data_IF_349314479282
#
_entry.id   IF_349314479282
#
_cell.length_a   1.000
_cell.length_b   1.000
_cell.length_c   1.000
_cell.angle_alpha   90.00
_cell.angle_beta   90.00
_cell.angle_gamma   90.00
#
_symmetry.space_group_name_H-M   'P 1'
#
loop_
_entity.id
_entity.type
_entity.pdbx_description
1 polymer ?
#
# COMPACT_ATOMS: atom_id res chain seq x y z
N UNK A 1 3.77 49.04 38.72
CA UNK A 1 2.33 48.86 38.74
C UNK A 1 1.09 48.19 38.35
N UNK A 2 1.39 47.20 39.17
CA UNK A 2 0.00 46.12 39.92
C UNK A 2 -1.57 46.82 38.89
N UNK A 3 -1.93 45.72 39.23
CA UNK A 3 -3.58 45.66 39.44
C UNK A 3 -3.71 44.26 38.94
N UNK A 4 -4.32 43.48 40.30
CA UNK A 4 -4.64 42.41 40.89
C UNK A 4 -6.28 41.69 39.87
N UNK A 5 -6.52 40.97 40.28
CA UNK A 5 -7.54 39.71 39.64
C UNK A 5 -8.94 40.29 40.29
N UNK A 6 -9.66 39.96 38.77
CA UNK A 6 -11.27 39.86 39.66
C UNK A 6 -11.97 38.46 40.25
N UNK A 7 -12.16 38.65 41.78
CA UNK A 7 -13.28 37.55 42.35
C UNK A 7 -14.68 37.61 42.19
N UNK A 8 -14.94 36.76 41.61
CA UNK A 8 -16.25 36.62 41.33
C UNK A 8 -16.89 35.78 42.78
N UNK A 9 -17.87 36.80 43.17
CA UNK A 9 -18.45 36.83 45.08
C UNK A 9 -19.57 35.50 45.08
N UNK A 10 -19.45 34.62 45.54
CA UNK A 10 -19.89 33.52 45.44
C UNK A 10 -21.30 33.58 46.63
N UNK A 11 -21.90 34.72 46.66
CA UNK A 11 -23.20 34.82 47.92
C UNK A 11 -24.25 35.27 47.24
N UNK A 12 -24.28 35.27 46.00
CA UNK A 12 -26.11 35.44 45.80
C UNK A 12 -26.54 34.49 44.72
N UNK A 13 -26.79 33.64 45.65
CA UNK A 13 -27.31 32.62 45.07
C UNK A 13 -28.43 31.62 45.86
N UNK A 14 -29.66 32.03 46.49
CA UNK A 14 -29.85 31.52 47.38
C UNK A 14 -31.33 32.92 47.38
N UNK A 15 -32.38 32.21 46.56
CA UNK A 15 -34.18 32.69 47.05
C UNK A 15 -34.52 32.21 45.94
N UNK A 16 -35.38 31.12 45.68
CA UNK A 16 -36.52 31.03 44.77
C UNK A 16 -36.90 29.82 44.54
N UNK A 17 -37.70 29.72 45.97
CA UNK A 17 -38.56 28.12 45.82
C UNK A 17 -39.89 28.21 45.57
N UNK A 18 -39.83 26.64 45.22
CA UNK A 18 -41.38 26.30 44.96
C UNK A 18 -42.37 26.71 44.09
N UNK A 19 -42.56 26.33 42.82
CA UNK A 19 -43.79 26.17 42.26
C UNK A 19 -43.38 24.71 41.79
N UNK A 20 -43.94 23.54 41.99
CA UNK A 20 -43.34 22.45 41.58
C UNK A 20 -44.59 20.96 42.17
N UNK A 21 -45.89 21.12 41.36
CA UNK A 21 -46.09 19.89 41.81
C UNK A 21 -47.85 19.84 40.72
N UNK A 22 -47.94 19.10 39.77
CA UNK A 22 -49.11 18.69 38.97
C UNK A 22 -48.94 19.17 37.43
N UNK A 23 -48.17 17.71 36.64
CA UNK A 23 -48.46 17.64 35.35
C UNK A 23 -47.47 16.72 35.40
N UNK A 24 -47.77 15.74 35.99
CA UNK A 24 -46.60 14.67 36.13
C UNK A 24 -47.35 13.28 35.42
N UNK A 25 -48.42 12.77 34.95
CA UNK A 25 -48.88 11.94 34.44
C UNK A 25 -50.08 11.64 33.21
N UNK A 26 -49.88 12.48 32.46
CA UNK A 26 -50.26 12.82 31.05
C UNK A 26 -49.19 13.12 29.89
N UNK A 27 -47.95 13.32 29.99
CA UNK A 27 -46.69 13.33 29.42
C UNK A 27 -46.07 11.94 29.33
N UNK A 28 -46.01 11.15 30.38
CA UNK A 28 -45.67 10.05 30.34
C UNK A 28 -46.18 8.81 29.13
N UNK A 29 -47.57 8.82 28.73
CA UNK A 29 -48.18 7.80 28.03
C UNK A 29 -47.63 8.51 26.47
N UNK A 30 -47.52 9.41 26.35
CA UNK A 30 -47.71 10.01 24.75
C UNK A 30 -46.39 9.70 24.26
N UNK A 31 -45.03 9.98 25.60
CA UNK A 31 -43.79 9.68 24.84
C UNK A 31 -43.80 7.98 24.49
N UNK A 32 -44.40 7.40 25.14
CA UNK A 32 -43.94 5.78 25.06
C UNK A 32 -44.93 5.35 23.40
N UNK A 33 -46.10 6.20 22.58
CA UNK A 33 -46.63 5.66 22.07
C UNK A 33 -45.94 7.11 20.76
N UNK A 34 -44.58 7.62 20.90
CA UNK A 34 -44.28 8.04 19.56
C UNK A 34 -42.77 7.89 19.33
N UNK A 35 -42.20 6.73 20.49
CA UNK A 35 -41.11 6.22 20.29
C UNK A 35 -40.75 5.62 18.66
N UNK A 36 -40.50 5.60 17.71
CA UNK A 36 -40.12 5.64 16.04
C UNK A 36 -39.23 3.67 17.13
N UNK A 37 -40.16 2.89 16.16
CA UNK A 37 -39.33 1.08 16.34
C UNK A 37 -38.43 1.41 16.51
N UNK A 38 -37.29 0.39 17.41
CA UNK A 38 -35.85 0.43 17.24
C UNK A 38 -35.87 -0.58 15.76
N UNK A 39 -35.18 0.52 14.76
CA UNK A 39 -34.88 0.16 13.50
C UNK A 39 -33.76 -1.25 13.53
N UNK A 40 -34.24 -2.17 13.48
CA UNK A 40 -33.77 -4.09 13.31
C UNK A 40 -32.48 -3.16 12.92
N UNK A 41 -31.54 -2.77 13.38
CA UNK A 41 -29.87 -3.27 12.65
C UNK A 41 -29.94 -4.51 12.26
N UNK A 42 -30.07 -4.62 10.88
CA UNK A 42 -30.08 -6.10 10.36
C UNK A 42 -27.99 -6.13 10.80
N UNK A 43 -27.63 -6.79 11.65
CA UNK A 43 -26.28 -7.09 11.62
C UNK A 43 -25.88 -8.00 10.37
N UNK A 44 -25.56 -6.69 9.50
CA UNK A 44 -24.68 -7.28 8.49
C UNK A 44 -23.68 -8.54 8.69
N UNK A 45 -23.95 -9.79 8.68
CA UNK A 45 -22.82 -10.90 8.52
C UNK A 45 -21.71 -10.39 7.75
N UNK A 46 -20.37 -10.42 8.60
CA UNK A 46 -19.21 -10.17 8.24
C UNK A 46 -19.36 -11.30 6.52
N UNK A 47 -19.11 -10.53 5.38
CA UNK A 47 -19.13 -11.58 4.58
C UNK A 47 -17.45 -11.93 4.42
N UNK A 48 -17.57 -13.46 4.86
CA UNK A 48 -15.86 -13.72 4.97
C UNK A 48 -15.80 -14.03 3.28
N UNK A 49 -14.82 -13.17 2.91
CA UNK A 49 -13.82 -13.20 2.08
C UNK A 49 -13.78 -14.73 1.72
N UNK A 50 -13.76 -14.99 0.83
CA UNK A 50 -13.13 -16.09 -0.17
C UNK A 50 -11.38 -15.96 1.14
N UNK A 51 -11.23 -17.41 1.64
CA UNK A 51 -9.83 -17.34 1.89
C UNK A 51 -9.29 -17.64 0.30
N UNK A 52 -7.72 -16.53 -0.13
CA UNK A 52 -7.13 -16.71 -1.18
C UNK A 52 -6.51 -18.07 -1.60
N UNK A 53 -6.49 -18.69 -2.13
CA UNK A 53 -5.68 -20.08 -2.56
C UNK A 53 -4.14 -20.15 -1.67
N UNK A 54 -4.31 -21.24 -0.99
CA UNK A 54 -2.62 -21.08 -0.08
C UNK A 54 -1.72 -21.33 -1.22
N UNK A 55 -2.12 -22.09 -2.68
CA UNK A 55 -1.27 -22.54 -3.56
C UNK A 55 -2.15 -21.77 -5.18
N UNK A 56 -0.81 -20.98 -5.69
CA UNK A 56 -0.92 -20.19 -6.94
C UNK A 56 -0.07 -20.86 -7.64
N UNK A 57 -0.42 -21.60 -8.86
CA UNK A 57 0.39 -21.94 -9.82
C UNK A 57 0.95 -20.78 -10.69
N UNK A 58 2.14 -21.36 -10.85
CA UNK A 58 3.28 -20.85 -11.70
C UNK A 58 2.45 -19.81 -12.98
N UNK A 59 1.72 -20.45 -13.87
CA UNK A 59 1.04 -20.61 -14.86
C UNK A 59 -0.07 -19.47 -14.49
N UNK A 60 -0.76 -19.36 -13.38
CA UNK A 60 -1.78 -18.00 -13.18
C UNK A 60 -1.28 -17.09 -12.71
N UNK A 61 0.22 -17.27 -12.04
CA UNK A 61 0.72 -16.13 -11.31
C UNK A 61 1.31 -15.23 -12.36
N UNK A 62 1.94 -16.24 -13.61
CA UNK A 62 2.58 -14.86 -14.65
C UNK A 62 1.63 -14.82 -16.02
N UNK A 63 0.03 -14.99 -15.71
CA UNK A 63 -0.62 -14.56 -16.85
C UNK A 63 -0.49 -12.94 -16.98
N UNK A 64 -0.96 -12.58 -18.04
CA UNK A 64 -0.86 -11.30 -18.05
C UNK A 64 -1.83 -10.08 -17.70
N UNK A 65 -1.55 -9.65 -16.99
CA UNK A 65 -1.94 -8.68 -16.53
C UNK A 65 -2.66 -7.12 -17.49
N UNK A 66 -3.10 -6.15 -16.44
CA UNK A 66 -3.56 -4.95 -17.35
C UNK A 66 -2.50 -3.94 -17.65
N UNK A 67 -1.20 -4.29 -17.23
CA UNK A 67 0.06 -3.96 -17.48
C UNK A 67 1.26 -5.13 -17.46
N UNK A 68 2.31 -4.79 -18.68
CA UNK A 68 3.41 -5.64 -18.81
C UNK A 68 3.99 -5.65 -17.69
N UNK A 69 4.62 -6.91 -16.97
CA UNK A 69 5.64 -7.05 -16.44
C UNK A 69 6.84 -6.47 -16.42
N UNK A 70 7.36 -5.45 -15.20
CA UNK A 70 8.75 -4.64 -15.08
C UNK A 70 9.99 -6.21 -14.46
N UNK A 71 10.72 -6.76 -15.51
CA UNK A 71 11.63 -7.49 -15.06
C UNK A 71 13.02 -7.71 -15.22
N UNK A 72 13.96 -8.00 -14.33
CA UNK A 72 15.27 -8.17 -14.25
C UNK A 72 15.26 -9.55 -14.83
N UNK A 73 16.63 -9.79 -15.58
CA UNK A 73 17.38 -11.25 -15.63
C UNK A 73 16.99 -11.49 -17.19
N UNK A 74 17.32 -13.24 -17.19
CA UNK A 74 16.92 -13.92 -18.24
C UNK A 74 15.55 -13.98 -18.22
N UNK A 75 14.91 -14.08 -19.51
CA UNK A 75 13.01 -14.58 -19.76
C UNK A 75 13.16 -16.47 -19.48
N UNK A 76 14.13 -16.66 -19.88
CA UNK A 76 14.32 -18.21 -20.13
C UNK A 76 14.91 -18.69 -18.47
N UNK A 77 14.70 -18.04 -17.55
CA UNK A 77 15.72 -18.21 -16.35
C UNK A 77 14.54 -19.40 -15.75
N UNK A 78 15.52 -20.53 -14.82
CA UNK A 78 14.83 -21.43 -14.39
C UNK A 78 13.76 -21.55 -13.76
N UNK A 79 14.11 -20.19 -12.79
CA UNK A 79 13.44 -19.63 -11.81
C UNK A 79 12.49 -18.33 -11.95
N UNK A 80 11.83 -18.17 -11.43
CA UNK A 80 11.35 -16.89 -11.20
C UNK A 80 10.56 -15.94 -9.73
N UNK A 81 10.80 -15.14 -9.88
CA UNK A 81 10.82 -14.55 -8.85
C UNK A 81 9.94 -13.18 -8.69
N UNK A 82 8.43 -13.35 -8.38
CA UNK A 82 7.69 -12.26 -8.07
C UNK A 82 7.86 -11.58 -7.18
N UNK A 83 7.60 -10.37 -6.92
CA UNK A 83 7.99 -9.25 -5.95
C UNK A 83 6.68 -8.94 -5.94
N UNK A 84 5.50 -8.49 -5.07
CA UNK A 84 4.89 -7.60 -4.98
C UNK A 84 5.12 -6.82 -4.11
N UNK A 85 5.14 -5.13 -4.25
CA UNK A 85 5.48 -4.37 -3.51
C UNK A 85 4.77 -2.84 -3.62
N UNK A 86 5.29 -2.20 -2.11
CA UNK A 86 4.70 -0.84 -2.44
C UNK A 86 5.82 0.26 -2.23
N UNK A 87 6.06 1.19 -3.23
CA UNK A 87 6.67 2.07 -3.08
C UNK A 87 7.25 3.11 -1.82
N UNK A 88 6.23 2.79 -0.65
CA UNK A 88 6.59 3.72 0.03
C UNK A 88 6.64 2.49 1.60
N UNK A 89 7.05 1.28 1.17
CA UNK A 89 7.30 0.50 2.06
C UNK A 89 8.53 0.24 2.02
N UNK A 90 8.80 0.49 3.95
CA UNK A 90 10.35 0.48 4.55
C UNK A 90 10.81 -0.97 4.40
N UNK A 91 9.93 -2.17 4.17
CA UNK A 91 10.82 -3.65 4.41
C UNK A 91 11.19 -3.73 2.48
N UNK A 92 10.20 -3.32 1.66
CA UNK A 92 10.33 -3.45 0.71
C UNK A 92 11.96 -2.56 0.32
N UNK A 93 11.97 -1.50 0.70
CA UNK A 93 13.21 -0.75 0.43
C UNK A 93 14.41 -1.45 0.93
N UNK A 94 14.51 -1.79 1.85
CA UNK A 94 15.29 -2.58 2.80
C UNK A 94 15.37 -4.02 1.55
N UNK A 95 14.80 -4.44 0.93
CA UNK A 95 14.54 -5.94 0.39
C UNK A 95 15.56 -5.21 -1.43
N UNK A 96 15.25 -3.82 -1.77
CA UNK A 96 15.77 -3.53 -3.42
C UNK A 96 17.24 -2.72 -2.55
N UNK A 97 17.40 -2.57 -1.28
CA UNK A 97 18.63 -2.19 -0.85
C UNK A 97 19.75 -2.54 -0.35
N UNK A 98 19.33 -3.80 0.30
CA UNK A 98 20.41 -4.89 0.99
C UNK A 98 20.60 -6.65 0.24
N UNK A 99 19.42 -6.94 0.02
CA UNK A 99 19.01 -8.24 -0.57
C UNK A 99 19.24 -8.14 -1.76
N UNK A 100 18.82 -7.59 -2.74
CA UNK A 100 18.48 -7.57 -4.18
C UNK A 100 19.70 -7.28 -4.72
N UNK A 101 20.53 -6.68 -4.45
CA UNK A 101 22.38 -6.33 -4.75
C UNK A 101 22.46 -8.17 -5.11
N UNK A 102 22.50 -8.70 -3.80
CA UNK A 102 23.43 -10.04 -3.74
C UNK A 102 22.36 -11.37 -4.39
N UNK A 103 21.20 -11.07 -4.28
CA UNK A 103 20.94 -11.97 -5.41
C UNK A 103 20.92 -11.67 -6.55
N UNK A 104 20.97 -10.17 -7.35
CA UNK A 104 21.60 -9.91 -8.79
C UNK A 104 22.72 -10.42 -8.80
N UNK A 105 23.58 -10.37 -8.76
CA UNK A 105 24.97 -11.02 -8.69
C UNK A 105 25.32 -12.65 -8.75
N UNK A 106 24.08 -13.02 -7.84
CA UNK A 106 24.70 -14.35 -7.20
C UNK A 106 24.03 -15.12 -8.55
N UNK A 107 22.88 -14.72 -8.90
CA UNK A 107 21.24 -15.39 -9.67
C UNK A 107 20.53 -14.86 -10.47
N UNK A 108 20.81 -13.35 -10.53
CA UNK A 108 20.17 -13.09 -11.43
C UNK A 108 20.61 -12.65 -12.87
N UNK A 109 21.95 -12.11 -12.89
CA UNK A 109 22.77 -11.85 -14.10
C UNK A 109 23.80 -13.21 -14.21
N UNK A 110 23.80 -13.65 -13.79
CA UNK A 110 24.35 -15.30 -14.04
C UNK A 110 23.10 -16.37 -14.78
N UNK A 111 22.19 -15.49 -15.15
CA UNK A 111 20.64 -16.43 -15.64
C UNK A 111 19.92 -17.27 -15.27
N UNK A 112 20.32 -17.57 -14.10
CA UNK A 112 19.68 -19.17 -13.08
C UNK A 112 18.34 -18.06 -12.02
N UNK A 113 18.00 -17.12 -12.12
CA UNK A 113 16.62 -16.19 -11.52
C UNK A 113 16.43 -15.12 -12.68
N UNK A 114 14.86 -14.77 -12.53
CA UNK A 114 14.18 -13.83 -12.94
C UNK A 114 13.69 -13.24 -12.15
N UNK A 115 13.80 -12.02 -11.94
CA UNK A 115 12.74 -11.31 -10.50
C UNK A 115 11.97 -10.08 -11.57
N UNK A 116 10.88 -10.39 -11.12
CA UNK A 116 9.46 -9.61 -12.03
C UNK A 116 8.53 -8.59 -10.67
N UNK A 117 9.11 -7.71 -10.91
CA UNK A 117 8.15 -6.71 -9.84
C UNK A 117 6.71 -6.28 -10.27
N UNK A 118 5.88 -6.46 -9.51
CA UNK A 118 4.30 -5.79 -9.35
C UNK A 118 4.30 -5.04 -8.41
N UNK A 119 3.63 -3.76 -8.56
CA UNK A 119 2.87 -2.90 -8.12
C UNK A 119 1.47 -3.12 -6.94
N UNK A 120 2.04 -2.83 -5.63
CA UNK A 120 1.03 -3.15 -4.86
C UNK A 120 1.05 -1.89 -3.79
N UNK A 121 0.79 -0.92 -4.46
CA UNK A 121 0.45 0.44 -3.85
C UNK A 121 -0.05 0.80 -2.33
N UNK A 122 0.35 0.77 -1.59
CA UNK A 122 -0.37 1.20 0.45
C UNK A 122 -1.12 1.93 0.32
N UNK A 123 -0.46 3.19 -0.40
CA UNK A 123 -1.40 4.98 -0.16
C UNK A 123 -0.87 5.89 -1.70
N UNK A 124 -1.31 6.72 -1.82
CA UNK A 124 -1.33 7.44 -3.32
C UNK A 124 0.14 7.97 -3.06
N UNK A 125 1.52 8.01 -2.53
CA UNK A 125 2.77 8.62 -2.35
C UNK A 125 3.04 6.80 -3.36
N UNK A 126 2.63 5.93 -3.11
CA UNK A 126 3.04 4.69 -3.51
C UNK A 126 2.78 5.05 -5.20
N UNK A 127 1.78 5.11 -5.41
CA UNK A 127 0.92 4.79 -6.31
C UNK A 127 1.25 5.64 -7.44
N UNK A 128 1.43 7.16 -6.82
CA UNK A 128 2.51 8.08 -7.98
C UNK A 128 3.95 7.72 -8.27
N UNK A 129 4.54 7.37 -7.18
CA UNK A 129 5.89 6.76 -7.79
C UNK A 129 5.66 5.43 -8.59
N UNK A 130 4.92 4.48 -8.36
CA UNK A 130 4.83 4.00 -9.52
C UNK A 130 4.46 4.32 -10.99
N UNK A 131 3.29 5.17 -10.84
CA UNK A 131 3.33 6.09 -12.24
C UNK A 131 4.68 6.23 -12.90
N UNK A 132 5.15 7.30 -12.28
CA UNK A 132 6.31 7.84 -12.84
C UNK A 132 7.19 6.68 -12.86
N UNK A 133 7.60 5.46 -12.21
CA UNK A 133 8.14 4.35 -12.74
C UNK A 133 7.72 3.74 -13.99
N UNK A 134 6.84 4.18 -14.35
CA UNK A 134 6.19 3.33 -15.85
C UNK A 134 6.02 4.29 -16.60
N UNK A 135 5.97 5.45 -16.72
CA UNK A 135 6.11 6.77 -17.44
C UNK A 135 7.97 6.29 -17.67
N UNK A 136 8.29 6.08 -17.46
CA UNK A 136 9.86 6.55 -17.42
C UNK A 136 10.04 5.51 -18.90
N UNK A 137 9.12 4.31 -18.89
CA UNK A 137 9.29 3.16 -20.01
C UNK A 137 10.72 2.62 -19.79
N UNK A 138 10.38 1.37 -20.58
CA UNK A 138 11.36 0.43 -21.37
C UNK A 138 12.76 0.14 -20.03
N UNK A 139 13.86 0.30 -20.10
CA UNK A 139 14.90 -0.12 -19.67
C UNK A 139 14.86 0.75 -18.29
N UNK A 140 14.62 1.74 -18.28
CA UNK A 140 14.38 2.91 -17.16
C UNK A 140 13.54 2.76 -16.01
N UNK A 141 12.37 1.99 -16.05
CA UNK A 141 11.44 1.87 -15.16
C UNK A 141 12.06 1.27 -13.72
N UNK A 142 12.84 0.05 -13.87
CA UNK A 142 13.60 -0.40 -12.66
C UNK A 142 14.49 -0.03 -12.06
N UNK A 143 15.52 1.08 -12.51
CA UNK A 143 16.46 2.15 -12.31
C UNK A 143 15.54 3.04 -11.46
N UNK A 144 14.35 3.82 -12.14
CA UNK A 144 14.03 4.73 -11.06
C UNK A 144 13.71 3.78 -9.82
N UNK A 145 12.81 2.97 -9.91
CA UNK A 145 12.11 2.02 -8.65
C UNK A 145 13.55 1.70 -7.50
N UNK A 146 14.30 1.10 -8.33
CA UNK A 146 15.59 1.19 -7.40
C UNK A 146 16.02 2.47 -7.04
N UNK A 147 16.22 3.79 -7.52
CA UNK A 147 16.51 4.78 -6.69
C UNK A 147 15.71 5.56 -5.90
N UNK A 148 14.41 5.31 -6.13
CA UNK A 148 13.23 5.81 -5.28
C UNK A 148 13.07 5.02 -4.03
N UNK A 149 13.76 3.68 -4.08
CA UNK A 149 13.72 2.77 -3.22
C UNK A 149 15.12 2.90 -2.12
N UNK A 150 16.22 3.78 -2.56
CA UNK A 150 17.20 3.80 -2.22
C UNK A 150 17.25 5.10 -1.33
N UNK A 151 16.21 6.01 -1.75
CA UNK A 151 16.11 7.61 -1.26
C UNK A 151 14.71 7.42 -0.60
N UNK A 152 13.93 6.03 -0.15
CA UNK A 152 12.20 6.17 0.49
C UNK A 152 12.43 6.99 1.21
N UNK A 153 12.97 7.67 2.40
CA UNK A 153 13.35 8.65 3.42
C UNK A 153 12.94 9.75 3.10
N UNK A 154 13.51 10.22 1.69
CA UNK A 154 14.03 11.79 1.39
C UNK A 154 12.55 12.30 0.69
N UNK A 155 11.60 10.99 0.34
CA UNK A 155 10.84 11.43 -0.44
C UNK A 155 9.39 10.68 0.41
N UNK A 156 8.81 9.40 0.51
CA UNK A 156 8.04 8.75 1.06
C UNK A 156 7.47 9.25 2.43
N UNK A 157 8.53 9.81 3.37
CA UNK A 157 8.34 10.10 4.85
C UNK A 157 8.10 11.72 4.50
N UNK A 158 8.37 12.03 3.76
CA UNK A 158 8.44 14.09 3.94
C UNK A 158 7.04 14.51 4.30
N UNK A 159 7.12 15.31 5.30
CA UNK A 159 5.77 16.12 5.35
C UNK A 159 5.46 17.09 4.60
N UNK A 160 6.40 18.08 3.81
CA UNK A 160 6.30 18.53 2.88
C UNK A 160 5.71 17.97 1.57
N UNK A 161 5.10 18.95 0.27
CA UNK A 161 5.32 18.08 -0.63
C UNK A 161 6.58 17.40 -1.44
N UNK A 162 5.64 15.82 -1.87
CA UNK A 162 6.93 14.69 -1.95
C UNK A 162 6.77 15.22 -3.79
N UNK A 163 5.88 15.80 -4.55
CA UNK A 163 5.86 15.65 -5.84
C UNK A 163 7.53 15.77 -6.20
N UNK A 164 7.64 17.49 -6.04
CA UNK A 164 9.41 18.12 -6.43
C UNK A 164 10.23 16.92 -6.35
N UNK A 165 9.92 16.00 -5.35
CA UNK A 165 11.23 15.28 -4.63
C UNK A 165 10.95 14.21 -5.75
N UNK A 166 9.79 13.20 -6.14
CA UNK A 166 9.88 12.37 -6.71
C UNK A 166 10.25 12.82 -8.51
N UNK A 167 9.48 13.93 -8.68
CA UNK A 167 10.32 14.64 -10.23
C UNK A 167 11.60 14.83 -10.21
N UNK A 168 12.35 15.17 -9.30
CA UNK A 168 13.51 15.22 -9.22
C UNK A 168 14.43 13.94 -9.19
N UNK A 169 13.77 12.65 -9.35
CA UNK A 169 14.48 11.38 -9.45
C UNK A 169 13.60 10.77 -10.89
N UNK A 170 12.63 11.18 -11.15
CA UNK A 170 12.36 10.98 -12.51
C UNK A 170 12.83 11.93 -13.85
N UNK A 171 13.88 13.14 -13.62
CA UNK A 171 14.57 13.79 -14.18
C UNK A 171 15.88 12.95 -14.49
N UNK A 172 16.31 12.58 -13.46
CA UNK A 172 17.52 11.52 -13.91
C UNK A 172 17.14 10.45 -14.38
N UNK A 173 16.40 9.92 -15.40
CA UNK A 173 15.90 9.07 -16.40
C UNK A 173 15.39 9.54 -17.59
N UNK A 174 15.73 11.09 -17.55
CA UNK A 174 14.89 11.67 -18.49
C UNK A 174 13.43 12.09 -18.56
N UNK A 175 13.00 11.91 -17.63
CA UNK A 175 11.11 12.53 -17.55
C UNK A 175 11.27 14.32 -17.26
N UNK A 176 10.69 14.30 -18.44
CA UNK A 176 10.80 16.56 -18.63
C UNK A 176 9.34 16.54 -17.79
N UNK A 177 9.17 18.00 -16.88
CA UNK A 177 7.91 18.36 -16.54
C UNK A 177 6.34 18.21 -17.22
N UNK A 178 5.99 18.18 -18.80
CA UNK A 178 5.53 17.75 -19.26
C UNK A 178 5.39 16.21 -19.23
N UNK A 179 5.87 15.38 -19.21
CA UNK A 179 5.66 14.22 -18.84
C UNK A 179 5.16 13.91 -17.85
N UNK A 180 6.25 14.38 -16.81
CA UNK A 180 5.13 14.50 -15.36
C UNK A 180 4.04 14.62 -14.99
N UNK A 181 3.57 15.49 -15.30
CA UNK A 181 2.46 16.43 -15.47
C UNK A 181 1.47 15.79 -16.18
N UNK A 182 1.62 15.16 -17.67
CA UNK A 182 1.09 14.50 -18.17
C UNK A 182 0.78 12.62 -17.56
N UNK A 183 1.79 12.48 -16.94
CA UNK A 183 1.84 10.86 -16.11
C UNK A 183 1.01 11.01 -14.97
N UNK A 184 0.84 12.06 -14.33
CA UNK A 184 0.39 12.47 -13.15
C UNK A 184 -1.55 12.16 -13.04
N UNK A 185 -1.90 12.77 -14.72
CA UNK A 185 -2.70 12.87 -14.44
C UNK A 185 -3.22 11.78 -15.33
N UNK A 186 -2.79 10.35 -16.01
CA UNK A 186 -2.83 9.66 -16.77
C UNK A 186 -4.20 8.45 -15.64
N UNK A 187 -5.09 8.74 -15.88
CA UNK A 187 -6.23 7.72 -15.24
C UNK A 187 -6.54 6.70 -15.47
N UNK A 188 -6.07 6.22 -16.45
CA UNK A 188 -5.94 4.36 -16.93
C UNK A 188 -4.95 3.80 -16.57
N UNK A 189 -3.56 4.72 -16.44
CA UNK A 189 -2.61 4.04 -15.60
C UNK A 189 -2.67 3.51 -14.30
N UNK A 190 -3.15 4.93 -13.66
CA UNK A 190 -3.78 4.46 -12.33
C UNK A 190 -4.70 3.27 -11.83
N UNK A 191 -5.63 3.41 -12.48
CA UNK A 191 -6.65 1.94 -12.76
C UNK A 191 -5.80 0.77 -13.01
N UNK A 192 -5.06 0.43 -13.88
CA UNK A 192 -4.20 -0.14 -14.27
C UNK A 192 -3.49 -0.75 -12.92
N UNK A 193 -2.58 -0.17 -12.47
CA UNK A 193 -1.56 0.18 -11.45
C UNK A 193 -2.23 -0.93 -9.96
N UNK A 194 -3.70 -0.27 -9.76
CA UNK A 194 -4.78 -0.28 -8.75
C UNK A 194 -5.39 -2.09 -9.12
N UNK A 195 -5.71 -2.08 -10.68
CA UNK A 195 -6.03 -3.51 -10.71
C UNK A 195 -4.96 -4.70 -10.85
N UNK A 196 -3.76 -4.40 -10.69
CA UNK A 196 -2.54 -5.22 -10.53
C UNK A 196 -2.19 -5.71 -8.98
N UNK A 197 -2.83 -4.55 -8.32
CA UNK A 197 -2.45 -4.75 -6.86
C UNK A 197 -3.94 -5.37 -6.00
N UNK A 198 -5.18 -5.10 -7.03
CA UNK A 198 -6.11 -5.81 -6.59
C UNK A 198 -6.36 -7.04 -6.88
N UNK A 199 -5.94 -7.72 -8.15
CA UNK A 199 -5.38 -9.50 -8.51
C UNK A 199 -4.48 -9.54 -7.19
N UNK A 200 -3.30 -9.18 -7.29
CA UNK A 200 -2.84 -9.44 -5.86
C UNK A 200 -3.37 -10.24 -4.91
N UNK A 201 -3.97 -9.36 -4.23
CA UNK A 201 -4.74 -9.28 -3.45
C UNK A 201 -5.83 -10.49 -3.14
N UNK A 202 -6.89 -10.39 -4.05
CA UNK A 202 -7.56 -11.65 -4.33
C UNK A 202 -7.35 -12.72 -5.03
N UNK A 203 -6.84 -12.60 -5.95
CA UNK A 203 -6.74 -14.07 -6.56
C UNK A 203 -4.99 -14.73 -5.95
N UNK A 204 -4.13 -13.83 -5.53
CA UNK A 204 -3.18 -14.53 -4.85
C UNK A 204 -2.39 -14.39 -3.86
N UNK A 205 -3.56 -14.22 -2.77
CA UNK A 205 -3.59 -13.50 -1.32
C UNK A 205 -2.61 -12.52 -1.03
N UNK A 206 -1.62 -11.97 -1.70
CA UNK A 206 -1.17 -10.71 -1.40
C UNK A 206 -1.64 -9.73 -0.46
N UNK A 207 -1.68 -9.53 1.11
CA UNK A 207 -2.01 -8.53 1.76
C UNK A 207 -0.96 -7.56 2.79
N UNK A 208 -0.10 -7.88 2.24
CA UNK A 208 1.12 -7.32 3.21
C UNK A 208 2.24 -7.22 1.77
N UNK A 209 3.04 -5.82 2.21
CA UNK A 209 4.45 -6.13 1.55
C UNK A 209 5.65 -6.04 1.97
N UNK A 210 7.05 -6.50 1.57
CA UNK A 210 6.64 -6.95 0.34
C UNK A 210 5.74 -8.58 0.72
N UNK A 211 5.68 -8.86 -0.44
CA UNK A 211 5.33 -10.55 -0.92
C UNK A 211 6.16 -11.17 -1.64
N UNK A 212 6.60 -12.15 -1.98
CA UNK A 212 7.71 -12.92 -2.70
C UNK A 212 6.39 -14.60 -3.29
N UNK A 213 6.68 -14.49 -3.84
CA UNK A 213 6.41 -15.99 -4.97
C UNK A 213 7.66 -16.50 -6.12
N UNK A 214 8.21 -17.58 -6.07
CA UNK A 214 8.95 -17.89 -6.08
C UNK A 214 8.90 -19.30 -7.30
N UNK A 215 8.12 -19.45 -8.74
CA UNK A 215 7.95 -20.18 -9.41
C UNK A 215 6.70 -20.86 -8.64
N UNK A 216 5.53 -19.67 -8.20
CA UNK A 216 4.28 -20.10 -8.04
C UNK A 216 3.74 -19.88 -6.45
N UNK A 217 5.15 -20.40 -5.78
CA UNK A 217 5.15 -20.78 -4.37
C UNK A 217 5.80 -19.75 -3.35
N UNK A 218 4.30 -19.16 -2.99
CA UNK A 218 4.03 -17.89 -1.69
C UNK A 218 5.69 -18.58 -0.85
N UNK A 219 6.51 -17.52 -0.59
CA UNK A 219 7.93 -17.62 0.19
C UNK A 219 7.41 -16.98 1.20
N UNK A 220 8.13 -17.62 2.69
CA UNK A 220 8.06 -17.15 3.70
C UNK A 220 9.75 -16.68 4.41
N UNK A 221 9.61 -15.80 5.08
CA UNK A 221 10.65 -14.96 5.13
C UNK A 221 11.19 -14.02 4.25
N UNK A 222 12.49 -13.33 4.69
CA UNK A 222 12.47 -12.00 3.78
C UNK A 222 14.06 -11.72 3.73
N UNK A 223 14.97 -12.53 3.81
CA UNK A 223 16.92 -12.59 4.13
C UNK A 223 17.35 -12.99 2.98
N UNK A 224 18.31 -12.59 3.03
CA UNK A 224 19.42 -13.94 2.00
C UNK A 224 19.49 -15.13 1.94
N UNK A 225 19.55 -15.68 3.30
CA UNK A 225 19.63 -16.73 3.62
C UNK A 225 18.02 -17.83 3.19
N UNK A 226 17.62 -16.81 3.15
CA UNK A 226 15.49 -17.34 2.99
C UNK A 226 15.65 -17.44 1.55
N UNK A 227 16.11 -16.74 1.07
CA UNK A 227 16.38 -16.77 -0.62
C UNK A 227 16.72 -17.63 -1.12
N UNK A 228 18.42 -18.13 -0.08
CA UNK A 228 19.06 -18.73 -0.84
C UNK A 228 18.88 -20.46 -0.35
N UNK A 229 17.95 -20.42 0.88
CA UNK A 229 17.27 -21.84 0.97
C UNK A 229 16.16 -22.08 0.01
N UNK A 230 15.67 -21.47 -0.40
CA UNK A 230 14.32 -21.50 -1.47
C UNK A 230 14.86 -22.06 -2.69
N UNK A 231 15.69 -20.85 -3.16
CA UNK A 231 16.59 -21.54 -4.63
C UNK A 231 17.62 -22.32 -4.97
N UNK A 232 17.98 -22.98 -3.73
CA UNK A 232 18.89 -23.82 -3.89
C UNK A 232 18.48 -25.41 -4.11
N UNK A 233 17.05 -25.39 -3.76
CA UNK A 233 16.72 -26.90 -4.34
C UNK A 233 16.26 -26.65 -6.20
N UNK A 234 16.05 -25.44 -6.69
CA UNK A 234 15.33 -25.15 -8.21
C UNK A 234 16.40 -24.72 -8.98
N UNK A 235 17.57 -24.43 -8.63
CA UNK A 235 18.93 -24.31 -9.37
C UNK A 235 19.89 -25.21 -9.16
N UNK A 236 19.60 -26.72 -9.80
CA UNK A 236 20.63 -27.55 -9.96
C UNK A 236 20.91 -27.60 -11.55
N UNK A 237 22.01 -27.91 -11.27
CA UNK A 237 23.42 -28.18 -12.55
C UNK A 237 23.91 -26.56 -12.82
#
# INVERSE_FOLDING_TARGET
MTTSPNTIDRRKLLLGSAVIATIGVAGSLIYTLLRPAPRAETARRPVRRPRAPTNVTQEELMKAGPLPDLAMGNANAPVTIVEYASMTCGHCANFHNKILPVLKEKYIDTGKVRLVFREFPLDERAALASMMARCAGGDKALPLISMLFSKQDDWAAAKDDFLPKIFKFGQQVGITKQTFDECRQNEKLIKDIIAVRDRGNTSFGVNQTPTFFINGKKMDGGTVEDFEKALAPLIKG
#
